data_IF_299592804717
#
_entry.id   IF_299592804717
#
_cell.length_a   1.000
_cell.length_b   1.000
_cell.length_c   1.000
_cell.angle_alpha   90.00
_cell.angle_beta   90.00
_cell.angle_gamma   90.00
#
_symmetry.space_group_name_H-M   'P 1'
#
loop_
_entity.id
_entity.type
_entity.pdbx_description
1 polymer ?
#
# COMPACT_ATOMS: atom_id res chain seq x y z
N UNK A 1 -5.28 11.36 12.93
CA UNK A 1 -5.09 10.10 11.72
C UNK A 1 -4.40 10.83 10.82
N UNK A 2 -3.77 9.83 10.14
CA UNK A 2 -2.46 10.23 8.82
C UNK A 2 -2.89 8.97 7.89
N UNK A 3 -2.61 10.14 7.04
CA UNK A 3 -3.56 9.42 5.01
C UNK A 3 -1.97 9.41 4.30
N UNK A 4 -2.87 8.27 3.26
CA UNK A 4 -2.05 7.80 2.01
C UNK A 4 -2.97 7.95 0.64
N UNK A 5 -2.72 8.32 0.20
CA UNK A 5 -3.86 8.32 -1.29
C UNK A 5 -2.73 7.19 -2.23
N UNK A 6 -3.64 5.61 -2.36
CA UNK A 6 -3.39 5.00 -3.61
C UNK A 6 -3.25 6.00 -4.78
N UNK A 7 -2.31 5.79 -5.70
CA UNK A 7 -2.32 6.17 -7.66
C UNK A 7 -2.99 5.42 -8.00
N UNK A 8 -3.76 5.79 -9.00
CA UNK A 8 -4.38 4.86 -9.85
C UNK A 8 -3.13 3.97 -11.15
N UNK A 9 -2.75 2.66 -11.13
CA UNK A 9 -1.88 2.00 -11.61
C UNK A 9 -2.19 1.16 -12.45
N UNK A 10 -3.58 0.77 -12.61
CA UNK A 10 -3.94 0.12 -13.95
C UNK A 10 -4.56 -1.41 -13.53
N UNK A 11 -3.72 -1.86 -11.83
CA UNK A 11 -4.04 -2.97 -11.18
C UNK A 11 -5.55 -3.12 -11.06
N UNK A 12 -6.41 -2.72 -10.98
CA UNK A 12 -7.51 -2.31 -10.63
C UNK A 12 -8.65 -1.88 -11.62
N UNK A 13 -8.16 -1.62 -13.32
CA UNK A 13 -9.09 -1.44 -13.89
C UNK A 13 -8.76 0.18 -14.04
N UNK A 14 -8.21 0.75 -12.95
CA UNK A 14 -8.44 2.27 -12.92
C UNK A 14 -7.59 3.29 -13.63
N UNK A 15 -7.61 2.72 -14.41
CA UNK A 15 -7.35 3.40 -16.22
C UNK A 15 -7.63 3.04 -17.45
N UNK A 16 -8.70 2.16 -17.38
CA UNK A 16 -9.25 1.54 -18.49
C UNK A 16 -9.91 2.47 -19.30
N UNK A 17 -9.22 2.45 -20.38
CA UNK A 17 -10.17 3.25 -21.53
C UNK A 17 -9.41 4.74 -21.73
N UNK A 18 -7.95 4.91 -20.84
CA UNK A 18 -7.32 6.00 -21.18
C UNK A 18 -6.33 5.49 -22.03
N UNK A 19 -5.78 6.33 -22.85
CA UNK A 19 -4.65 5.95 -23.93
C UNK A 19 -3.43 6.02 -23.18
N UNK A 20 -2.60 4.84 -23.77
CA UNK A 20 -1.44 4.68 -23.06
C UNK A 20 -0.38 5.63 -22.87
N UNK A 21 -0.77 6.22 -24.22
CA UNK A 21 0.43 7.88 -23.99
C UNK A 21 -0.27 9.11 -23.01
N UNK A 22 -1.21 8.83 -22.55
CA UNK A 22 -2.07 9.50 -21.70
C UNK A 22 -1.53 8.86 -20.15
N UNK A 23 -1.63 7.80 -19.73
CA UNK A 23 -1.87 7.37 -18.57
C UNK A 23 -0.59 7.84 -17.39
N UNK A 24 0.58 8.05 -17.59
CA UNK A 24 1.48 8.57 -16.99
C UNK A 24 1.28 9.97 -16.86
N UNK A 25 0.79 10.84 -17.63
CA UNK A 25 0.55 12.20 -17.11
C UNK A 25 -0.64 12.41 -16.06
N UNK A 26 -2.03 11.27 -16.20
CA UNK A 26 -2.56 11.26 -15.09
C UNK A 26 -2.12 11.00 -13.41
N UNK A 27 -1.41 9.36 -14.05
CA UNK A 27 -0.26 9.34 -12.45
C UNK A 27 0.18 10.52 -12.10
N UNK A 28 1.11 10.83 -12.95
CA UNK A 28 1.80 12.34 -12.07
C UNK A 28 1.08 13.22 -11.84
N UNK A 29 -0.28 13.38 -12.16
CA UNK A 29 -1.11 14.63 -11.92
C UNK A 29 -1.72 14.20 -10.51
N UNK A 30 -1.85 13.17 -10.31
CA UNK A 30 -2.57 12.48 -9.16
C UNK A 30 -1.33 12.69 -8.06
N UNK A 31 -0.03 12.27 -8.58
CA UNK A 31 0.60 12.27 -7.31
C UNK A 31 1.38 13.78 -6.90
N UNK A 32 0.83 14.62 -7.65
CA UNK A 32 1.52 16.16 -7.61
C UNK A 32 0.43 16.68 -6.86
N UNK A 33 -0.68 16.26 -7.05
CA UNK A 33 -2.38 16.50 -6.32
C UNK A 33 -2.09 16.26 -4.68
N UNK A 34 -1.63 14.90 -4.30
CA UNK A 34 -1.55 14.21 -3.28
C UNK A 34 -0.34 15.33 -2.67
N UNK A 35 1.01 15.59 -3.26
CA UNK A 35 1.89 16.28 -2.62
C UNK A 35 1.67 17.84 -2.30
N UNK A 36 0.66 18.31 -3.23
CA UNK A 36 0.31 20.04 -2.48
C UNK A 36 -0.68 19.64 -1.77
N UNK A 37 -1.60 18.69 -1.23
CA UNK A 37 -2.90 18.15 -0.47
C UNK A 37 -2.21 17.88 1.10
N UNK A 38 -2.77 17.33 1.69
CA UNK A 38 -2.83 17.03 3.35
C UNK A 38 -2.24 14.98 3.45
N UNK A 39 -2.04 14.94 2.06
CA UNK A 39 -1.61 13.36 1.87
C UNK A 39 -0.09 13.24 2.70
N UNK A 40 0.01 12.50 3.39
CA UNK A 40 1.45 12.17 4.20
C UNK A 40 2.17 11.24 3.02
N UNK A 41 1.49 10.26 1.99
CA UNK A 41 1.79 9.25 1.05
C UNK A 41 1.59 9.32 0.04
N UNK A 42 1.86 8.35 -0.79
CA UNK A 42 1.43 8.10 -1.98
C UNK A 42 1.91 6.56 -2.57
N UNK A 43 1.01 5.63 -2.62
CA UNK A 43 1.18 4.32 -2.75
C UNK A 43 0.50 3.70 -4.07
N UNK A 44 1.36 2.92 -4.63
CA UNK A 44 1.00 1.70 -5.53
C UNK A 44 0.80 0.28 -5.21
N UNK A 45 0.49 -0.43 -6.31
CA UNK A 45 0.63 -1.90 -5.87
C UNK A 45 1.74 -2.80 -6.77
N UNK A 46 2.20 -3.79 -5.79
CA UNK A 46 3.60 -4.34 -6.59
C UNK A 46 2.72 -5.67 -7.52
N UNK A 47 1.75 -5.33 -8.38
CA UNK A 47 0.87 -6.24 -9.74
C UNK A 47 1.39 -6.20 -10.80
N UNK A 48 1.65 -7.34 -11.59
CA UNK A 48 1.36 -7.24 -13.20
C UNK A 48 0.33 -7.47 -13.91
N UNK A 49 -0.92 -7.85 -13.52
CA UNK A 49 -1.99 -7.93 -13.97
C UNK A 49 -3.57 -8.13 -13.45
N UNK A 50 -4.08 -7.51 -13.80
CA UNK A 50 -5.80 -6.80 -13.27
C UNK A 50 -6.42 -7.76 -12.60
N UNK A 51 -7.13 -6.89 -11.48
CA UNK A 51 -8.00 -7.75 -11.22
C UNK A 51 -9.44 -6.88 -11.15
N UNK A 52 -10.36 -7.62 -10.71
CA UNK A 52 -10.92 -8.79 -10.15
C UNK A 52 -10.48 -10.00 -11.11
N UNK A 53 -10.11 -10.38 -12.54
CA UNK A 53 -9.95 -10.80 -13.81
C UNK A 53 -8.74 -9.90 -14.16
N UNK A 54 -8.29 -11.12 -15.04
CA UNK A 54 -6.67 -10.89 -15.66
C UNK A 54 -7.02 -10.46 -17.20
N UNK A 55 -6.77 -9.55 -17.24
CA UNK A 55 -7.37 -8.38 -18.62
C UNK A 55 -6.06 -7.95 -19.45
N UNK A 56 -6.01 -7.38 -20.38
CA UNK A 56 -5.29 -7.02 -21.63
C UNK A 56 -5.22 -5.20 -21.08
N UNK A 57 -5.65 -5.00 -20.19
CA UNK A 57 -5.48 -3.37 -19.97
C UNK A 57 -4.06 -3.66 -19.07
N UNK A 58 -3.51 -2.44 -19.43
CA UNK A 58 -2.54 -1.65 -18.60
C UNK A 58 -2.16 -1.81 -17.33
N UNK A 59 -1.20 -2.69 -17.03
CA UNK A 59 -0.81 -2.48 -15.04
C UNK A 59 0.73 -1.99 -15.13
N UNK A 60 1.04 -1.22 -14.75
CA UNK A 60 2.42 -0.12 -14.45
C UNK A 60 2.97 -0.56 -13.80
N UNK A 61 4.35 -1.14 -13.80
CA UNK A 61 5.72 -1.78 -12.92
C UNK A 61 6.13 -0.57 -12.09
N UNK A 62 5.42 -0.81 -10.53
CA UNK A 62 5.82 -0.52 -9.26
C UNK A 62 7.11 0.21 -8.92
N UNK A 63 7.87 -0.26 -9.23
CA UNK A 63 9.22 0.10 -8.36
C UNK A 63 9.93 1.26 -9.67
N UNK A 64 9.08 1.08 -10.91
CA UNK A 64 9.33 1.86 -11.70
C UNK A 64 8.64 3.09 -11.99
N UNK A 65 7.32 3.19 -11.33
CA UNK A 65 6.70 4.49 -10.70
C UNK A 65 7.14 5.03 -10.13
N UNK A 66 7.58 4.13 -8.76
CA UNK A 66 8.05 5.06 -7.67
C UNK A 66 9.50 5.94 -7.44
N UNK A 67 10.05 5.12 -8.60
CA UNK A 67 11.22 6.42 -9.33
C UNK A 67 10.96 7.43 -9.96
N UNK A 68 9.82 7.31 -11.06
CA UNK A 68 9.18 8.17 -11.83
C UNK A 68 8.56 9.33 -10.39
N UNK A 69 8.02 8.49 -9.66
CA UNK A 69 7.58 10.02 -8.78
C UNK A 69 8.42 10.56 -7.82
N UNK A 70 9.18 9.64 -7.04
CA UNK A 70 10.52 10.60 -6.77
C UNK A 70 10.72 11.74 -7.53
N UNK A 71 11.39 11.95 -8.67
CA UNK A 71 11.31 12.81 -9.39
C UNK A 71 10.15 14.16 -9.74
N UNK A 72 9.00 13.62 -9.53
CA UNK A 72 8.01 14.23 -9.89
C UNK A 72 7.41 14.57 -8.29
N UNK A 73 7.86 14.57 -7.48
CA UNK A 73 7.21 15.18 -6.17
C UNK A 73 8.04 15.40 -5.13
N UNK A 74 7.93 16.39 -4.09
CA UNK A 74 8.67 17.08 -3.66
C UNK A 74 8.84 17.09 -1.97
N UNK A 75 7.55 16.61 -1.15
CA UNK A 75 6.70 16.35 -0.17
C UNK A 75 6.37 14.62 0.45
N UNK A 76 5.85 14.62 -1.06
CA UNK A 76 4.64 13.29 0.11
C UNK A 76 5.74 12.34 -0.39
N UNK A 77 5.66 11.07 0.98
CA UNK A 77 6.25 10.03 0.79
C UNK A 77 5.92 8.45 -0.33
N UNK A 78 6.67 8.18 -0.46
CA UNK A 78 6.40 6.99 -2.10
C UNK A 78 6.47 5.68 -1.04
N UNK A 79 5.72 5.01 -1.44
CA UNK A 79 5.52 3.74 -0.78
C UNK A 79 4.39 2.74 -1.66
N UNK A 80 5.04 1.41 -1.69
CA UNK A 80 3.95 0.10 -2.19
C UNK A 80 2.90 -0.61 -1.39
N UNK A 81 1.82 -0.88 -0.92
CA UNK A 81 1.32 -1.41 -0.36
C UNK A 81 0.78 -2.84 -0.75
N UNK A 82 1.41 -4.15 -1.28
CA UNK A 82 3.17 -3.96 -1.05
C UNK A 82 3.49 -4.73 -1.84
N UNK A 83 5.06 -4.61 -1.82
CA UNK A 83 6.17 -5.21 -2.63
C UNK A 83 6.23 -6.64 -2.01
N UNK A 84 5.81 -7.93 -3.19
CA UNK A 84 6.10 -9.33 -3.08
C UNK A 84 7.14 -8.95 -3.03
N UNK A 85 8.01 -10.13 -2.29
CA UNK A 85 9.35 -10.27 -1.68
C UNK A 85 9.66 -11.33 -2.76
N UNK A 86 8.92 -12.65 -3.08
CA UNK A 86 9.39 -13.52 -3.46
C UNK A 86 9.34 -12.88 -5.35
N UNK A 87 9.37 -11.84 -5.76
CA UNK A 87 9.47 -10.77 -7.05
C UNK A 87 10.86 -10.65 -7.73
N UNK A 88 11.30 -10.59 -6.52
CA UNK A 88 13.01 -9.97 -6.26
C UNK A 88 14.13 -10.31 -5.10
N UNK A 89 15.50 -10.80 -6.52
CA UNK A 89 16.22 -11.00 -5.23
C UNK A 89 16.02 -9.42 -4.25
N UNK A 90 16.20 -10.02 -2.81
CA UNK A 90 16.33 -9.21 -1.52
C UNK A 90 17.31 -8.29 -1.54
N UNK A 91 18.41 -8.39 -1.96
CA UNK A 91 19.58 -7.97 -2.43
C UNK A 91 19.87 -6.74 -3.22
N UNK A 92 18.83 -7.21 -4.53
CA UNK A 92 18.83 -6.26 -5.57
C UNK A 92 17.71 -5.23 -5.23
N UNK A 93 16.65 -5.77 -4.61
CA UNK A 93 15.72 -4.81 -4.27
C UNK A 93 16.05 -3.55 -2.83
N UNK A 94 17.01 -4.01 -2.14
CA UNK A 94 17.62 -2.97 -1.25
C UNK A 94 18.06 -1.99 -1.79
N UNK A 95 18.73 -2.56 -2.80
CA UNK A 95 19.50 -1.73 -3.90
C UNK A 95 18.86 -0.93 -4.86
N UNK A 96 17.66 -1.13 -5.28
CA UNK A 96 16.33 -0.30 -5.98
C UNK A 96 16.13 0.93 -4.60
N UNK A 97 15.48 0.60 -3.72
CA UNK A 97 14.95 1.08 -3.18
C UNK A 97 15.88 2.40 -2.15
N UNK A 98 17.35 2.33 -1.95
CA UNK A 98 17.66 2.74 -1.56
C UNK A 98 18.13 4.14 -2.52
N UNK A 99 18.64 3.29 -3.66
CA UNK A 99 18.51 4.50 -5.15
C UNK A 99 17.61 5.58 -5.11
N UNK A 100 15.96 5.07 -4.95
CA UNK A 100 14.87 6.22 -4.91
C UNK A 100 15.09 7.04 -3.60
N UNK A 101 15.30 6.12 -2.56
CA UNK A 101 15.47 7.07 -1.69
C UNK A 101 16.08 8.30 -1.62
N UNK A 102 17.47 7.93 -1.90
CA UNK A 102 18.59 9.30 -2.90
C UNK A 102 17.82 10.19 -3.63
N UNK A 103 17.12 9.45 -4.78
CA UNK A 103 16.15 10.18 -5.28
C UNK A 103 15.16 11.07 -5.12
N UNK A 104 14.60 10.88 -4.31
CA UNK A 104 13.40 11.12 -3.72
C UNK A 104 13.77 12.09 -1.84
N UNK A 105 15.18 12.01 -1.69
CA UNK A 105 15.35 13.04 -1.03
C UNK A 105 15.23 12.38 0.41
N UNK A 106 15.06 11.08 0.54
CA UNK A 106 14.56 10.40 2.10
C UNK A 106 12.91 10.29 2.17
N UNK A 107 12.57 9.85 0.98
CA UNK A 107 10.91 9.87 1.10
C UNK A 107 10.69 8.34 0.85
N UNK A 108 11.23 7.37 1.00
CA UNK A 108 10.92 5.89 0.46
C UNK A 108 10.06 5.05 1.72
N UNK A 109 9.23 4.57 1.43
CA UNK A 109 8.42 3.82 2.71
C UNK A 109 8.35 2.37 2.00
N UNK A 110 9.38 1.83 2.69
CA UNK A 110 9.15 -0.34 2.52
C UNK A 110 7.77 -0.76 2.75
N UNK A 111 6.78 -0.86 2.11
CA UNK A 111 5.53 -1.42 2.25
C UNK A 111 6.09 -3.39 1.82
N UNK A 112 5.91 -4.57 2.29
CA UNK A 112 6.76 -5.58 2.02
C UNK A 112 5.53 -6.39 1.94
N UNK A 113 5.68 -7.47 1.58
CA UNK A 113 4.47 -8.76 1.59
C UNK A 113 5.12 -9.78 1.19
N UNK A 114 4.37 -11.47 1.76
CA UNK A 114 4.81 -13.13 1.22
C UNK A 114 4.17 -13.20 -0.19
N UNK A 115 3.55 -11.63 -1.12
CA UNK A 115 2.63 -12.27 -2.03
C UNK A 115 1.31 -13.36 -1.95
N UNK A 116 0.56 -13.31 -2.79
CA UNK A 116 -0.58 -13.74 -2.72
C UNK A 116 -1.14 -14.47 -3.84
N UNK A 117 -1.03 -13.56 -5.38
CA UNK A 117 -1.62 -13.69 -6.54
C UNK A 117 -1.08 -14.94 -7.35
N UNK A 118 -1.56 -15.60 -7.13
CA UNK A 118 -1.07 -17.48 -7.65
C UNK A 118 -0.65 -16.64 -9.08
N UNK A 119 -1.64 -16.46 -9.93
CA UNK A 119 -1.50 -16.01 -11.33
C UNK A 119 -0.68 -15.35 -11.88
N UNK A 120 0.24 -14.42 -11.10
CA UNK A 120 1.14 -13.50 -11.59
C UNK A 120 2.53 -14.33 -11.30
N UNK A 121 2.44 -14.99 -10.23
CA UNK A 121 4.02 -16.01 -10.13
C UNK A 121 3.74 -17.02 -10.58
N UNK A 122 3.13 -17.29 -11.56
CA UNK A 122 3.42 -18.59 -12.31
C UNK A 122 3.59 -18.31 -13.84
N UNK A 123 2.91 -17.12 -13.93
CA UNK A 123 2.80 -16.20 -15.83
C UNK A 123 4.27 -16.33 -15.63
N UNK A 124 4.88 -15.16 -14.64
CA UNK A 124 6.53 -14.63 -15.01
C UNK A 124 7.82 -15.66 -14.26
N UNK A 125 7.62 -16.85 -13.84
CA UNK A 125 8.45 -18.18 -13.92
C UNK A 125 8.79 -17.85 -12.72
N UNK A 126 8.29 -17.29 -11.83
CA UNK A 126 8.41 -17.62 -10.08
C UNK A 126 8.01 -18.97 -9.39
N UNK A 127 7.05 -19.76 -10.05
CA UNK A 127 6.42 -20.87 -9.56
C UNK A 127 5.35 -20.04 -8.70
N UNK A 128 4.62 -20.85 -7.18
CA UNK A 128 4.05 -20.39 -6.37
C UNK A 128 4.09 -21.35 -5.13
N UNK A 129 5.47 -21.15 -4.39
CA UNK A 129 5.48 -22.12 -3.24
C UNK A 129 4.35 -21.58 -2.05
N UNK A 130 4.06 -22.81 -1.34
CA UNK A 130 2.96 -22.71 -0.49
C UNK A 130 2.92 -21.66 0.49
N UNK A 131 2.79 -20.66 0.85
CA UNK A 131 2.46 -19.75 2.02
C UNK A 131 3.45 -19.76 3.01
N UNK A 132 3.76 -20.88 3.85
CA UNK A 132 4.64 -20.76 4.70
C UNK A 132 6.32 -20.72 4.23
N UNK A 133 6.27 -21.02 3.02
CA UNK A 133 7.74 -20.68 2.30
C UNK A 133 7.84 -19.16 1.89
N UNK A 134 6.76 -18.59 1.21
CA UNK A 134 6.71 -17.19 1.17
C UNK A 134 7.01 -16.22 2.53
N UNK A 135 6.64 -16.80 2.93
CA UNK A 135 6.38 -15.95 4.42
C UNK A 135 7.89 -16.31 5.12
N UNK A 136 8.91 -17.54 5.20
CA UNK A 136 10.15 -17.92 5.33
C UNK A 136 11.10 -17.15 4.45
N UNK A 137 9.98 -16.88 3.45
CA UNK A 137 11.52 -15.78 2.25
C UNK A 137 11.19 -14.34 2.82
N UNK A 138 10.10 -13.85 3.04
CA UNK A 138 9.88 -12.71 3.43
C UNK A 138 11.12 -12.36 4.44
N UNK A 139 10.76 -13.11 5.95
CA UNK A 139 11.93 -12.76 6.82
C UNK A 139 13.29 -12.66 6.46
N UNK A 140 13.63 -13.65 5.73
CA UNK A 140 14.84 -13.92 4.73
C UNK A 140 15.66 -12.63 4.28
N UNK A 141 14.34 -12.07 3.37
CA UNK A 141 15.02 -10.92 2.58
C UNK A 141 14.59 -9.59 3.48
N UNK A 142 13.72 -9.45 4.43
CA UNK A 142 13.92 -8.47 5.36
C UNK A 142 15.06 -8.70 6.04
N UNK A 143 15.63 -9.47 6.59
CA UNK A 143 16.88 -9.36 7.29
C UNK A 143 18.04 -9.28 6.54
N UNK A 144 18.74 -9.40 5.05
CA UNK A 144 19.74 -8.69 3.99
C UNK A 144 19.32 -7.31 3.81
N UNK A 145 17.90 -7.08 3.63
CA UNK A 145 17.65 -5.34 3.17
C UNK A 145 18.34 -4.98 4.29
N UNK A 146 17.76 -5.24 5.52
CA UNK A 146 18.42 -4.33 6.61
C UNK A 146 19.70 -4.17 6.77
N UNK A 147 20.28 -5.55 6.62
CA UNK A 147 21.83 -5.04 6.97
C UNK A 147 22.17 -4.56 5.80
N UNK A 148 21.50 -4.53 4.62
CA UNK A 148 22.26 -3.51 3.60
C UNK A 148 22.39 -2.11 3.91
N UNK A 149 21.45 -1.81 4.19
CA UNK A 149 20.72 -0.40 4.55
C UNK A 149 21.79 -0.01 6.12
N UNK A 150 21.79 -0.83 6.89
CA UNK A 150 22.51 -0.59 7.84
C UNK A 150 24.39 -0.23 7.84
N UNK A 151 24.69 -1.38 7.10
CA UNK A 151 25.84 -1.85 7.01
C UNK A 151 26.50 -1.37 5.46
N UNK A 152 25.97 -1.40 4.41
CA UNK A 152 26.64 -1.42 3.59
C UNK A 152 26.72 -2.29 2.76
N UNK A 153 26.70 -3.72 3.62
CA UNK A 153 27.17 -4.81 3.14
C UNK A 153 26.14 -6.11 3.48
N UNK A 154 26.22 -7.24 2.81
CA UNK A 154 25.37 -8.32 3.69
C UNK A 154 25.50 -9.83 2.81
N UNK A 155 26.24 -10.49 3.91
CA UNK A 155 25.98 -11.76 3.57
C UNK A 155 24.59 -12.51 4.43
N UNK A 156 24.58 -13.91 3.62
CA UNK A 156 23.65 -14.78 4.26
C UNK A 156 23.49 -16.12 3.49
N UNK A 157 23.70 -16.64 4.21
CA UNK A 157 23.60 -18.22 4.18
C UNK A 157 22.11 -19.04 4.70
N UNK A 158 20.91 -18.58 3.74
CA UNK A 158 19.58 -18.67 4.18
C UNK A 158 19.29 -19.91 3.64
N UNK A 159 18.24 -19.98 3.70
CA UNK A 159 17.24 -21.45 3.59
C UNK A 159 17.00 -21.18 1.66
N UNK A 160 16.48 -19.95 1.69
CA UNK A 160 15.96 -19.23 0.15
C UNK A 160 16.42 -18.62 -0.28
N UNK A 161 17.61 -17.40 0.68
CA UNK A 161 18.36 -16.89 -0.23
C UNK A 161 20.37 -16.93 0.04
N UNK A 162 20.76 -17.20 -0.44
CA UNK A 162 22.24 -16.98 -0.75
C UNK A 162 22.61 -16.19 -0.90
N UNK A 163 23.30 -15.14 0.27
CA UNK A 163 24.10 -13.69 -0.57
C UNK A 163 25.28 -13.93 0.30
N UNK A 164 26.41 -13.34 -1.01
CA UNK A 164 27.65 -13.38 -0.64
C UNK A 164 28.44 -12.39 -0.82
N UNK A 165 28.53 -11.25 0.41
CA UNK A 165 29.08 -10.32 0.40
C UNK A 165 28.45 -8.94 -0.52
N UNK A 166 27.34 -8.83 -0.89
CA UNK A 166 26.37 -8.00 -1.18
C UNK A 166 27.05 -6.51 -1.48
N UNK A 167 27.05 -5.44 -1.90
CA UNK A 167 27.48 -3.82 -1.61
C UNK A 167 26.09 -2.95 -1.93
N UNK A 168 25.77 -2.64 -0.98
CA UNK A 168 24.47 -1.26 -1.32
C UNK A 168 25.30 0.15 -1.30
N UNK A 169 25.79 0.92 -2.11
CA UNK A 169 26.03 1.92 -2.10
C UNK A 169 25.53 2.64 -3.57
N UNK A 170 25.14 3.82 -3.22
CA UNK A 170 24.84 4.68 -2.12
C UNK A 170 23.89 3.61 -0.86
N UNK A 171 24.19 4.25 0.60
CA UNK A 171 23.61 3.93 1.10
C UNK A 171 21.89 4.64 1.06
N UNK A 172 20.92 4.33 1.48
CA UNK A 172 20.05 5.50 1.72
C UNK A 172 20.19 6.68 2.28
N UNK A 173 19.73 7.77 2.46
CA UNK A 173 19.53 9.44 3.17
C UNK A 173 18.75 8.81 4.39
N UNK A 174 17.63 7.95 4.44
CA UNK A 174 16.80 7.61 6.06
C UNK A 174 17.81 6.29 6.69
N UNK A 175 18.44 7.57 7.88
CA UNK A 175 19.29 6.12 8.63
C UNK A 175 18.82 5.10 8.87
N UNK A 176 19.69 3.60 8.86
CA UNK A 176 18.98 2.42 9.03
C UNK A 176 18.22 2.17 8.00
N UNK A 177 17.84 2.79 7.30
CA UNK A 177 16.84 2.59 5.91
C UNK A 177 16.06 3.05 5.96
N UNK A 178 14.75 3.08 4.25
CA UNK A 178 13.33 3.15 4.44
C UNK A 178 12.83 2.51 5.69
N UNK A 179 11.61 3.17 6.48
CA UNK A 179 10.48 2.65 7.05
C UNK A 179 9.75 1.36 7.06
N UNK A 180 10.06 -0.16 7.52
CA UNK A 180 9.31 -1.23 6.90
C UNK A 180 7.87 -0.89 7.76
N UNK A 181 7.32 -1.61 6.33
CA UNK A 181 5.84 -1.45 6.84
C UNK A 181 5.26 -2.93 5.88
N UNK A 182 5.52 -3.95 7.15
CA UNK A 182 5.10 -5.26 7.10
C UNK A 182 3.83 -5.48 6.88
N UNK A 183 3.14 -6.22 5.91
CA UNK A 183 1.75 -6.18 5.17
C UNK A 183 1.14 -7.56 5.31
N UNK A 184 -0.09 -7.76 5.81
CA UNK A 184 -0.78 -9.05 5.73
C UNK A 184 -1.28 -9.11 7.45
N UNK A 185 -2.44 -10.32 7.48
CA UNK A 185 -2.85 -10.55 8.49
C UNK A 185 -2.10 -12.09 9.45
N UNK A 186 -1.17 -12.32 8.90
CA UNK A 186 -0.79 -13.81 8.94
C UNK A 186 -0.44 -13.95 10.47
N UNK A 187 -0.83 -14.20 11.57
CA UNK A 187 -0.68 -14.52 12.94
C UNK A 187 0.69 -15.03 13.10
N UNK A 188 0.89 -16.55 12.93
CA UNK A 188 2.40 -16.84 13.28
C UNK A 188 3.50 -16.30 12.62
N UNK A 189 3.35 -15.66 11.41
CA UNK A 189 4.72 -15.52 10.77
C UNK A 189 5.24 -14.02 10.46
N UNK A 190 3.28 -13.36 10.11
CA UNK A 190 3.78 -11.90 8.99
C UNK A 190 3.32 -11.58 10.16
N UNK A 191 2.80 -11.27 11.58
CA UNK A 191 2.77 -10.72 12.59
C UNK A 191 3.88 -10.21 13.41
N UNK A 192 4.49 -11.62 13.31
CA UNK A 192 5.93 -12.11 13.87
C UNK A 192 6.79 -11.13 13.47
N UNK A 193 7.22 -11.40 11.86
CA UNK A 193 8.09 -10.11 11.18
C UNK A 193 7.98 -8.87 11.28
N UNK A 194 6.68 -8.38 11.43
CA UNK A 194 6.01 -6.95 11.54
C UNK A 194 6.73 -6.95 13.62
N UNK A 195 6.52 -7.42 14.40
CA UNK A 195 6.81 -7.47 15.97
C UNK A 195 8.27 -7.25 15.81
N UNK A 196 9.38 -8.09 15.17
CA UNK A 196 10.77 -7.90 14.98
C UNK A 196 10.87 -6.83 14.31
N UNK A 197 10.50 -6.08 13.02
CA UNK A 197 11.45 -5.34 12.12
C UNK A 197 10.44 -4.18 12.08
N UNK A 198 8.93 -4.36 11.90
CA UNK A 198 8.28 -2.78 11.06
C UNK A 198 8.29 -1.74 12.31
N UNK A 199 8.21 -0.65 11.54
CA UNK A 199 8.15 0.54 11.93
C UNK A 199 6.54 0.59 11.71
N UNK A 200 5.52 0.09 10.83
CA UNK A 200 4.28 0.07 10.51
C UNK A 200 3.37 -1.36 9.92
N UNK A 201 2.97 -1.63 10.46
CA UNK A 201 1.90 -3.04 9.94
C UNK A 201 0.95 -2.60 9.07
N UNK A 202 0.11 -3.26 8.11
CA UNK A 202 -0.83 -3.07 6.93
C UNK A 202 -1.53 -4.19 7.29
N UNK A 203 -2.96 -4.66 7.95
CA UNK A 203 -4.20 -5.75 7.68
C UNK A 203 -5.44 -5.40 7.59
N UNK A 204 -6.06 -6.17 7.55
CA UNK A 204 -7.30 -5.80 7.09
C UNK A 204 -8.12 -4.91 8.67
N UNK A 205 -8.89 -3.59 7.85
CA UNK A 205 -9.34 -2.59 8.88
C UNK A 205 -11.02 -3.22 9.24
N UNK A 206 -11.49 -4.00 9.05
CA UNK A 206 -12.80 -4.61 9.59
C UNK A 206 -12.65 -4.43 11.23
N UNK A 207 -13.62 -4.00 12.15
CA UNK A 207 -13.39 -4.03 13.13
C UNK A 207 -12.99 -4.87 14.52
N UNK A 208 -13.61 -5.78 14.06
CA UNK A 208 -13.24 -7.00 14.49
C UNK A 208 -11.85 -7.75 14.53
N UNK A 209 -11.38 -7.95 12.94
CA UNK A 209 -10.52 -8.31 12.45
C UNK A 209 -9.05 -7.18 12.83
N UNK A 210 -9.43 -6.43 13.23
CA UNK A 210 -8.39 -5.17 12.85
C UNK A 210 -8.01 -5.33 14.81
N UNK A 211 -8.64 -5.37 15.86
CA UNK A 211 -8.52 -5.79 16.92
C UNK A 211 -8.25 -6.75 17.17
N UNK A 212 -8.54 -8.02 16.84
CA UNK A 212 -7.43 -9.69 16.58
C UNK A 212 -6.01 -9.23 16.65
N UNK A 213 -6.11 -8.79 15.29
CA UNK A 213 -4.52 -8.60 14.67
C UNK A 213 -3.83 -8.04 15.91
N UNK A 214 -4.56 -6.77 15.88
CA UNK A 214 -3.59 -5.76 17.42
C UNK A 214 -3.27 -6.85 18.24
N UNK A 215 -4.25 -7.33 19.24
CA UNK A 215 -3.96 -8.03 20.12
C UNK A 215 -2.76 -9.22 19.86
N UNK A 216 -2.53 -9.92 18.75
CA UNK A 216 -1.45 -11.19 18.30
C UNK A 216 -0.63 -10.14 18.04
N UNK A 217 -0.56 -9.13 17.28
CA UNK A 217 0.91 -8.34 17.13
C UNK A 217 1.40 -7.90 18.29
N UNK A 218 -0.11 -7.33 19.38
CA UNK A 218 1.07 -6.85 21.38
C UNK A 218 1.37 -8.07 21.32
N UNK A 219 1.08 -9.42 21.71
CA UNK A 219 1.70 -10.45 22.08
C UNK A 219 2.95 -11.17 21.55
N UNK A 220 2.84 -10.98 20.35
CA UNK A 220 4.85 -11.08 19.86
C UNK A 220 5.56 -10.07 20.00
N UNK A 221 5.07 -8.97 20.27
CA UNK A 221 5.82 -7.65 21.11
C UNK A 221 6.16 -8.27 22.33
N UNK A 222 5.33 -8.44 22.92
CA UNK A 222 5.54 -8.60 24.38
C UNK A 222 6.89 -9.88 24.46
N UNK A 223 6.42 -11.21 23.81
CA UNK A 223 7.34 -12.15 23.81
C UNK A 223 8.68 -11.81 23.44
N UNK A 224 8.66 -10.63 22.20
CA UNK A 224 10.44 -10.08 21.99
C UNK A 224 10.71 -9.05 23.18
N UNK A 225 9.92 -8.77 24.14
CA UNK A 225 10.04 -6.91 24.89
C UNK A 225 10.20 -6.52 24.09
N UNK A 226 9.96 -6.32 23.16
CA UNK A 226 9.50 -4.66 21.95
C UNK A 226 8.28 -3.79 22.69
N UNK A 227 8.20 -2.80 22.47
CA UNK A 227 7.19 -1.76 22.95
C UNK A 227 6.35 -1.57 21.73
N UNK A 228 4.93 -2.51 22.14
CA UNK A 228 4.19 -2.44 20.73
C UNK A 228 3.33 -1.01 19.95
N UNK A 229 3.62 -0.21 21.08
CA UNK A 229 3.07 1.36 20.75
C UNK A 229 4.78 1.84 19.61
N UNK A 230 5.81 1.18 19.48
CA UNK A 230 6.55 1.37 18.60
C UNK A 230 5.86 1.25 17.01
N UNK A 231 5.05 0.48 17.06
CA UNK A 231 4.22 0.03 15.43
C UNK A 231 3.23 0.28 14.87
N UNK A 232 3.16 1.19 14.58
CA UNK A 232 2.19 2.16 13.73
C UNK A 232 1.09 1.15 12.85
N UNK A 233 -0.03 1.13 13.39
CA UNK A 233 -1.16 0.15 12.86
C UNK A 233 -1.94 0.89 11.69
N UNK A 234 -2.05 0.08 10.92
CA UNK A 234 -2.90 0.75 9.14
C UNK A 234 -3.85 -0.14 8.51
N UNK A 235 -4.89 0.52 7.93
CA UNK A 235 -5.39 -0.55 7.12
C UNK A 235 -5.44 0.61 5.40
N UNK A 236 -5.81 -0.29 4.68
CA UNK A 236 -6.40 0.47 3.38
C UNK A 236 -7.96 0.40 2.71
N UNK A 237 -8.50 0.86 2.80
CA UNK A 237 -9.99 1.52 2.39
C UNK A 237 -9.76 2.35 0.28
N UNK A 238 -11.41 1.30 0.09
CA UNK A 238 -12.03 1.94 -0.52
C UNK A 238 -12.79 2.91 0.14
N UNK A 239 -12.64 4.45 -1.05
CA UNK A 239 -13.44 5.20 -0.40
C UNK A 239 -14.62 5.93 -1.78
N UNK A 240 -15.94 5.72 -0.89
CA UNK A 240 -16.68 6.26 -2.15
C UNK A 240 -17.44 7.54 -1.43
N UNK A 241 -17.11 9.03 -2.10
CA UNK A 241 -17.32 10.31 -0.82
C UNK A 241 -18.28 11.19 -2.15
N UNK A 242 -19.28 11.59 -0.92
CA UNK A 242 -19.90 12.75 -1.89
C UNK A 242 -20.74 13.43 -1.13
N UNK A 243 -20.90 14.75 -1.24
CA UNK A 243 -21.98 15.91 -0.32
C UNK A 243 -23.13 14.88 0.05
N UNK A 244 -24.12 14.33 -0.53
CA UNK A 244 -25.09 13.58 -0.18
C UNK A 244 -25.04 12.20 -0.64
N UNK A 245 -26.27 11.56 0.20
CA UNK A 245 -26.24 9.97 0.29
C UNK A 245 -26.67 9.59 -1.51
N UNK A 246 -27.79 10.67 -1.85
CA UNK A 246 -28.03 10.75 -3.64
C UNK A 246 -26.42 10.73 -4.86
N UNK A 247 -25.96 11.72 -4.80
CA UNK A 247 -24.66 11.37 -5.15
C UNK A 247 -23.52 10.58 -4.74
N UNK A 248 -23.63 10.17 -3.63
CA UNK A 248 -22.96 8.89 -3.88
C UNK A 248 -23.78 7.72 -4.06
N UNK A 249 -24.80 6.86 -3.98
CA UNK A 249 -25.66 6.36 -5.01
C UNK A 249 -25.16 6.74 -6.41
N UNK A 250 -25.03 7.88 -6.82
CA UNK A 250 -24.40 8.46 -8.29
C UNK A 250 -23.52 7.43 -8.49
N UNK A 251 -22.49 7.96 -7.69
CA UNK A 251 -20.94 7.61 -7.60
C UNK A 251 -20.75 5.79 -7.26
N UNK A 252 -21.54 5.29 -6.96
CA UNK A 252 -21.51 3.76 -7.17
C UNK A 252 -22.49 3.35 -7.99
N UNK A 253 -23.27 4.19 -9.16
CA UNK A 253 -23.72 3.79 -10.32
C UNK A 253 -22.70 3.66 -11.52
N UNK A 254 -21.72 4.62 -11.31
CA UNK A 254 -20.80 5.21 -11.79
C UNK A 254 -19.69 4.09 -11.80
N UNK A 255 -19.51 3.24 -11.09
CA UNK A 255 -18.18 2.68 -10.38
C UNK A 255 -18.86 1.21 -11.39
N UNK A 256 -20.35 0.81 -11.02
CA UNK A 256 -20.85 -0.38 -11.80
C UNK A 256 -20.55 0.12 -13.63
N UNK A 257 -20.79 1.00 -14.16
CA UNK A 257 -21.16 1.54 -15.30
C UNK A 257 -19.57 1.39 -15.87
N UNK A 258 -18.72 1.63 -15.13
CA UNK A 258 -16.90 1.66 -15.27
C UNK A 258 -16.94 0.06 -15.29
N UNK A 259 -16.68 -0.77 -14.77
CA UNK A 259 -16.68 -2.12 -14.47
C UNK A 259 -17.74 -2.72 -15.82
N UNK A 260 -18.67 -2.23 -16.13
CA UNK A 260 -19.82 -2.59 -17.20
C UNK A 260 -18.85 -2.47 -18.24
N UNK A 261 -18.32 -1.25 -18.73
CA UNK A 261 -17.23 -1.41 -19.77
C UNK A 261 -16.22 -1.99 -20.32
N UNK A 262 -15.12 -2.27 -19.00
CA UNK A 262 -14.39 -3.21 -19.12
C UNK A 262 -14.37 -4.97 -18.98
N UNK A 263 -15.44 -5.19 -18.24
CA UNK A 263 -15.19 -6.38 -17.17
C UNK A 263 -17.17 -6.90 -17.02
N UNK A 264 -17.70 -6.62 -18.19
CA UNK A 264 -19.56 -7.04 -17.73
C UNK A 264 -19.85 -8.17 -16.84
N UNK A 265 -19.10 -8.91 -16.78
CA UNK A 265 -19.14 -10.31 -15.70
C UNK A 265 -19.11 -9.63 -14.07
N UNK A 266 -18.38 -8.59 -13.63
CA UNK A 266 -18.20 -8.66 -12.53
C UNK A 266 -18.81 -7.19 -12.41
N UNK A 267 -19.78 -6.73 -12.98
CA UNK A 267 -20.24 -4.92 -13.07
C UNK A 267 -20.89 -5.05 -11.40
N UNK A 268 -22.13 -5.79 -11.37
CA UNK A 268 -22.92 -5.94 -9.33
C UNK A 268 -22.06 -6.32 -8.70
N UNK A 269 -21.15 -7.23 -9.10
CA UNK A 269 -20.27 -7.74 -7.73
C UNK A 269 -19.06 -6.17 -7.14
N UNK A 270 -18.43 -5.64 -8.13
CA UNK A 270 -17.76 -4.73 -7.38
C UNK A 270 -18.74 -3.62 -7.56
N UNK A 271 -19.65 -3.26 -7.98
CA UNK A 271 -20.78 -2.08 -6.83
C UNK A 271 -20.58 -2.87 -6.04
N UNK A 272 -21.31 -3.47 -5.64
CA UNK A 272 -21.89 -4.12 -4.27
C UNK A 272 -20.69 -4.34 -3.21
N UNK A 273 -19.41 -4.55 -3.90
CA UNK A 273 -18.01 -4.51 -3.12
C UNK A 273 -17.83 -3.51 -2.55
N UNK A 274 -17.75 -2.39 -3.48
CA UNK A 274 -17.34 -0.83 -2.99
C UNK A 274 -18.68 -0.43 -1.90
N UNK A 275 -19.75 -0.85 -2.46
CA UNK A 275 -21.08 -0.37 -1.46
C UNK A 275 -21.07 -0.61 -0.18
N UNK A 276 -20.22 -2.10 0.39
CA UNK A 276 -20.47 -2.39 1.48
C UNK A 276 -19.02 -1.93 2.33
N UNK A 277 -18.29 -0.90 2.09
CA UNK A 277 -17.02 -0.46 2.46
C UNK A 277 -17.24 0.18 3.67
N UNK A 278 -16.21 0.47 4.56
CA UNK A 278 -16.56 1.14 5.77
C UNK A 278 -16.32 2.78 5.53
N UNK A 279 -15.57 3.31 3.97
CA UNK A 279 -15.67 4.42 3.80
C UNK A 279 -16.72 4.44 2.31
N UNK A 280 -18.13 4.62 3.01
CA UNK A 280 -18.47 4.89 1.69
C UNK A 280 -19.46 5.71 2.47
N UNK A 281 -20.29 6.95 2.13
CA UNK A 281 -21.51 7.87 2.18
C UNK A 281 -20.83 9.62 2.24
N UNK A 282 -21.64 10.37 3.22
CA UNK A 282 -21.31 11.89 3.12
C UNK A 282 -19.66 12.02 3.85
N UNK A 283 -19.46 12.83 3.81
CA UNK A 283 -17.81 13.45 4.60
C UNK A 283 -18.34 12.93 6.78
N UNK A 284 -19.25 13.88 7.08
CA UNK A 284 -19.85 13.65 8.24
C UNK A 284 -19.98 11.43 8.85
N UNK A 285 -20.35 10.69 7.89
CA UNK A 285 -20.50 9.15 7.86
C UNK A 285 -19.15 8.87 8.06
N UNK A 286 -18.18 9.28 7.24
CA UNK A 286 -16.82 8.83 6.57
C UNK A 286 -15.87 9.24 8.10
N UNK A 287 -16.29 10.61 8.58
CA UNK A 287 -15.46 10.61 9.46
C UNK A 287 -15.72 10.30 10.98
N UNK A 288 -17.02 9.69 11.03
CA UNK A 288 -17.66 8.71 12.30
C UNK A 288 -17.20 7.45 12.16
N UNK A 289 -16.93 7.09 10.83
CA UNK A 289 -16.27 5.63 10.65
C UNK A 289 -14.50 6.07 10.94
N UNK A 290 -13.99 6.64 10.59
CA UNK A 290 -12.45 6.96 10.59
C UNK A 290 -12.29 7.28 12.33
N UNK A 291 -12.75 8.18 13.05
CA UNK A 291 -13.01 8.02 14.59
C UNK A 291 -12.77 6.65 15.09
N UNK A 292 -14.01 5.71 14.72
CA UNK A 292 -14.58 4.57 15.50
C UNK A 292 -13.23 3.87 15.19
N UNK A 293 -12.41 3.74 14.13
CA UNK A 293 -11.26 3.12 13.96
C UNK A 293 -10.16 3.99 14.53
N UNK A 294 -10.19 4.72 15.03
CA UNK A 294 -9.13 5.62 15.68
C UNK A 294 -9.29 5.04 17.07
N UNK A 295 -10.48 4.48 18.16
CA UNK A 295 -10.76 3.89 19.14
C UNK A 295 -10.17 2.90 18.99
N UNK A 296 -10.00 2.06 17.91
CA UNK A 296 -9.40 1.01 17.75
C UNK A 296 -7.58 0.49 17.52
N UNK A 297 -7.24 2.20 17.94
CA UNK A 297 -5.80 2.09 17.75
C UNK A 297 -5.47 2.26 16.47
N UNK A 298 -6.12 2.44 15.09
CA UNK A 298 -5.85 3.05 13.81
C UNK A 298 -5.24 4.08 13.96
N UNK A 299 -4.20 4.75 13.26
CA UNK A 299 -3.74 5.88 13.40
C UNK A 299 -3.14 6.01 11.46
N UNK A 300 -3.29 5.38 11.12
CA UNK A 300 -2.91 5.65 9.55
C UNK A 300 -4.20 4.88 8.63
N UNK A 301 -5.24 5.55 7.33
CA UNK A 301 -5.33 5.18 6.74
C UNK A 301 -4.93 5.26 5.14
N UNK A 302 -4.56 4.52 4.46
CA UNK A 302 -4.50 4.25 2.87
C UNK A 302 -5.94 4.25 2.05
N UNK A 303 -6.25 5.37 1.46
CA UNK A 303 -7.15 5.09 0.43
C UNK A 303 -6.93 5.21 -0.92
N UNK A 304 -7.98 4.73 -1.19
CA UNK A 304 -8.47 4.46 -2.83
C UNK A 304 -9.49 4.83 -3.25
N UNK A 305 -9.65 5.90 -4.26
CA UNK A 305 -10.54 6.36 -5.06
C UNK A 305 -10.46 5.62 -6.22
N UNK A 306 -11.55 4.54 -6.69
CA UNK A 306 -11.45 4.25 -7.85
C UNK A 306 -11.51 5.09 -9.22
N UNK A 307 -12.15 5.89 -9.07
CA UNK A 307 -12.43 6.98 -10.13
C UNK A 307 -11.41 8.32 -10.13
N UNK A 308 -10.70 8.83 -9.19
CA UNK A 308 -9.57 9.38 -9.52
C UNK A 308 -8.72 9.51 -10.57
N UNK A 309 -8.67 8.41 -11.66
CA UNK A 309 -8.28 8.93 -12.76
C UNK A 309 -8.78 9.61 -13.50
N UNK A 310 -10.39 9.65 -13.63
CA UNK A 310 -11.63 10.55 -14.21
C UNK A 310 -11.89 11.58 -13.42
N UNK A 311 -12.03 11.40 -12.04
CA UNK A 311 -12.47 12.41 -11.47
C UNK A 311 -12.02 12.68 -10.43
N UNK A 312 -11.32 13.61 -9.72
CA UNK A 312 -10.38 14.24 -8.09
C UNK A 312 -11.54 14.62 -7.74
N UNK A 313 -12.91 14.83 -7.69
CA UNK A 313 -13.83 15.70 -6.46
C UNK A 313 -14.06 14.99 -5.34
N UNK A 314 -14.08 13.69 -5.49
CA UNK A 314 -13.97 12.25 -4.03
C UNK A 314 -12.76 12.83 -3.41
N UNK A 315 -11.49 13.09 -3.95
CA UNK A 315 -10.51 13.30 -3.41
C UNK A 315 -10.49 14.52 -2.56
N UNK A 316 -10.72 15.64 -3.15
CA UNK A 316 -10.81 17.23 -3.04
C UNK A 316 -12.01 17.27 -2.02
N UNK A 317 -12.63 16.63 -1.97
CA UNK A 317 -13.72 16.78 -0.63
C UNK A 317 -13.34 16.16 0.52
N UNK A 318 -12.91 14.91 0.12
CA UNK A 318 -12.19 14.08 1.41
C UNK A 318 -10.86 15.27 2.02
N UNK A 319 -9.97 15.81 1.19
CA UNK A 319 -9.31 16.92 1.71
C UNK A 319 -10.03 18.00 2.43
N UNK A 320 -10.97 18.51 1.99
CA UNK A 320 -11.44 19.67 2.55
C UNK A 320 -12.72 19.54 3.66
N UNK A 321 -13.22 18.29 4.09
CA UNK A 321 -14.28 18.29 4.97
C UNK A 321 -13.38 17.34 5.88
N UNK A 322 -13.05 16.01 5.65
CA UNK A 322 -12.16 15.10 6.47
C UNK A 322 -11.35 15.08 6.65
N UNK A 323 -10.25 15.41 6.40
CA UNK A 323 -9.01 15.76 6.66
C UNK A 323 -8.81 16.35 8.18
N UNK A 324 -9.63 17.77 8.24
CA UNK A 324 -9.56 18.49 8.76
C UNK A 324 -10.51 18.47 10.58
N UNK A 325 -11.55 17.70 10.09
CA UNK A 325 -12.25 17.04 10.67
C UNK A 325 -11.45 16.20 11.93
N UNK A 326 -10.75 15.33 11.26
CA UNK A 326 -9.59 14.41 12.50
C UNK A 326 -8.67 14.84 12.87
N UNK A 327 -7.93 16.39 12.29
CA UNK A 327 -7.05 16.87 12.96
C UNK A 327 -7.69 17.49 14.23
N UNK A 328 -8.62 18.08 14.40
CA UNK A 328 -9.30 18.65 15.44
C UNK A 328 -9.35 17.82 16.49
N UNK A 329 -9.51 16.75 16.46
CA UNK A 329 -9.74 15.48 17.96
C UNK A 329 -8.23 15.22 18.59
N UNK A 330 -7.34 15.48 18.41
CA UNK A 330 -5.89 15.31 18.69
C UNK A 330 -5.42 16.04 19.52
N UNK A 331 -6.30 17.18 19.97
CA UNK A 331 -6.04 18.47 21.29
C UNK A 331 -6.49 18.00 22.61
#
# INVERSE_FOLDING_TARGET
MRFGLFVPQGWRLDLAGIEPAGQWAVMRDLAQLADRGPWESIWVYDHFHTVPEVTDEATHEAWTLMAAFAAATERVRLGQMCTCMGYRNPAYLAKVAATIDVISGGRVEMGIGGGWYEHEWRAYGYGFPRAGIRLAMLDEGVQVMRQLWADGRASLDGKHYQIDGAICRPLPIQAGGPPLWVAGGGERKTLLTAAQYAAYTNFDGTPDTFVHKSEVLAGHCTDLGRDFAEITRSANYNVVIAPTEAEVADRLDWIQEHYRTVLPGQAERQRQAFASGPLVGTPEQIVDALRSAEQMGMTYAICYFVEAAYDTSGIELFEREVVPALAESAG
#
